data_IF_620915907761
#
_entry.id   IF_620915907761
#
_cell.length_a   1.000
_cell.length_b   1.000
_cell.length_c   1.000
_cell.angle_alpha   90.00
_cell.angle_beta   90.00
_cell.angle_gamma   90.00
#
_symmetry.space_group_name_H-M   'P 1'
#
loop_
_entity.id
_entity.type
_entity.pdbx_description
1 polymer ?
#
# COMPACT_ATOMS: atom_id res chain seq x y z
N UNK A 1 -1.17 0.01 32.27
CA UNK A 1 -1.43 -0.35 30.40
C UNK A 1 -1.24 0.84 29.71
N UNK A 2 0.24 0.58 29.16
CA UNK A 2 1.11 1.56 28.56
C UNK A 2 0.28 1.17 26.86
N UNK A 3 -0.27 2.04 26.24
CA UNK A 3 -1.01 2.41 25.03
C UNK A 3 -0.25 2.57 24.06
N UNK A 4 -0.86 1.40 23.09
CA UNK A 4 0.08 1.19 21.98
C UNK A 4 -0.06 2.55 21.07
N UNK A 5 1.71 3.01 20.81
CA UNK A 5 1.73 4.05 19.70
C UNK A 5 0.96 3.66 18.86
N UNK A 6 0.61 4.46 17.99
CA UNK A 6 0.28 4.66 16.62
C UNK A 6 1.45 5.51 16.23
N UNK A 7 1.59 5.78 14.73
CA UNK A 7 2.76 6.16 14.06
C UNK A 7 2.26 6.63 12.62
N UNK A 8 1.95 7.87 12.52
CA UNK A 8 1.52 7.75 11.10
C UNK A 8 2.50 8.50 10.62
N UNK A 9 3.07 8.36 9.20
CA UNK A 9 4.11 9.21 8.10
C UNK A 9 2.68 9.66 6.77
N UNK A 10 2.88 10.76 6.97
CA UNK A 10 2.61 11.49 5.87
C UNK A 10 3.23 11.40 4.55
N UNK A 11 3.18 11.35 3.32
CA UNK A 11 4.12 11.67 2.12
C UNK A 11 3.54 12.28 1.19
N UNK A 12 4.41 13.75 0.99
CA UNK A 12 3.62 14.81 -0.02
C UNK A 12 4.67 14.99 -1.21
N UNK A 13 4.34 14.52 -2.34
CA UNK A 13 5.02 14.87 -3.62
C UNK A 13 6.11 16.34 -3.52
N UNK A 14 7.33 15.99 -3.90
CA UNK A 14 8.32 17.36 -3.92
C UNK A 14 7.93 17.83 -5.09
N UNK A 15 7.37 17.53 -5.75
CA UNK A 15 7.68 17.90 -7.34
C UNK A 15 5.79 18.09 -7.99
N UNK A 16 5.52 19.20 -8.91
CA UNK A 16 4.47 19.55 -9.40
C UNK A 16 4.02 18.19 -10.30
N UNK A 17 2.45 18.03 -10.76
CA UNK A 17 2.01 17.08 -11.86
C UNK A 17 2.09 15.96 -11.30
N UNK A 18 2.25 15.56 -10.51
CA UNK A 18 2.10 13.96 -9.77
C UNK A 18 0.87 13.69 -9.70
N UNK A 19 0.46 12.34 -10.10
CA UNK A 19 -0.98 11.77 -9.95
C UNK A 19 -1.38 11.61 -9.09
N UNK A 20 -0.65 11.56 -7.68
CA UNK A 20 -1.01 11.91 -6.02
C UNK A 20 -0.81 13.32 -5.16
N UNK A 21 -1.95 13.55 -4.77
CA UNK A 21 -1.95 14.60 -3.92
C UNK A 21 -0.97 14.22 -2.51
N UNK A 22 -1.67 13.43 -1.75
CA UNK A 22 -0.96 12.41 -0.43
C UNK A 22 -1.33 11.45 -0.64
N UNK A 23 -0.09 10.70 0.11
CA UNK A 23 -0.32 9.18 0.98
C UNK A 23 0.47 9.11 2.68
N UNK A 24 -0.93 8.48 3.59
CA UNK A 24 -0.50 8.81 4.70
C UNK A 24 -1.04 7.09 5.11
N UNK A 25 0.38 6.58 5.86
CA UNK A 25 0.64 5.09 5.88
C UNK A 25 0.63 5.29 7.57
N UNK A 26 0.10 4.22 8.40
CA UNK A 26 -0.73 4.16 9.67
C UNK A 26 -0.03 2.86 9.79
N UNK A 27 1.16 3.09 11.07
CA UNK A 27 1.78 2.03 12.10
C UNK A 27 0.83 1.70 13.30
N UNK A 28 0.91 0.95 14.29
CA UNK A 28 0.59 0.40 15.65
C UNK A 28 1.67 -0.70 16.17
N UNK A 29 2.09 -0.13 16.35
CA UNK A 29 3.19 -1.81 17.22
C UNK A 29 4.05 -1.98 16.30
N UNK A 30 5.00 -1.15 15.75
CA UNK A 30 5.49 -1.34 14.66
C UNK A 30 5.28 -2.51 13.07
N UNK A 31 3.53 -2.52 13.49
CA UNK A 31 2.94 -3.06 12.54
C UNK A 31 2.58 -2.10 11.32
N UNK A 32 1.98 -2.78 9.72
CA UNK A 32 1.26 -1.43 9.18
C UNK A 32 -0.13 -1.75 9.20
N UNK A 33 -1.05 -0.75 9.66
CA UNK A 33 -2.24 -1.05 9.80
C UNK A 33 -3.52 -0.72 8.19
N UNK A 34 -2.67 0.77 7.97
CA UNK A 34 -3.60 1.51 6.91
C UNK A 34 -2.77 2.30 6.54
N UNK A 35 -3.19 2.12 4.98
CA UNK A 35 -3.15 3.20 4.11
C UNK A 35 -3.70 3.77 2.96
N UNK A 36 -3.69 5.26 3.15
CA UNK A 36 -4.65 6.14 2.77
C UNK A 36 -4.08 6.91 1.44
N UNK A 37 -4.52 6.84 -0.02
CA UNK A 37 -4.21 7.60 -1.27
C UNK A 37 -5.16 8.55 -1.41
N UNK A 38 -4.39 9.62 -1.84
CA UNK A 38 -5.59 11.07 -2.52
C UNK A 38 -4.78 11.25 -3.59
N UNK A 39 -5.78 11.06 -4.76
CA UNK A 39 -5.36 11.44 -6.38
C UNK A 39 -5.25 13.14 -6.27
N UNK A 40 -4.88 13.73 -7.56
CA UNK A 40 -4.93 14.92 -7.71
C UNK A 40 -6.54 15.25 -8.20
N UNK A 41 -7.57 14.27 -8.05
CA UNK A 41 -8.69 14.94 -8.38
C UNK A 41 -9.37 14.71 -6.78
N UNK A 42 -8.57 14.55 -6.07
CA UNK A 42 -9.30 14.43 -4.77
C UNK A 42 -9.98 13.56 -4.33
N UNK A 43 -10.10 12.26 -5.10
CA UNK A 43 -10.39 11.18 -5.05
C UNK A 43 -9.38 10.46 -3.96
N UNK A 44 -9.97 9.65 -2.85
CA UNK A 44 -9.45 8.80 -1.50
C UNK A 44 -9.66 7.07 -1.94
N UNK A 45 -8.66 6.62 -1.67
CA UNK A 45 -8.60 5.09 -1.99
C UNK A 45 -8.21 4.74 -0.49
N UNK A 46 -8.45 3.88 0.35
CA UNK A 46 -8.07 3.54 1.42
C UNK A 46 -8.15 2.01 1.58
N UNK A 47 -6.97 1.93 2.24
CA UNK A 47 -6.45 0.17 2.40
C UNK A 47 -6.22 0.12 3.82
N UNK A 48 -6.87 -1.27 4.18
CA UNK A 48 -7.07 -1.65 5.72
C UNK A 48 -6.15 -2.86 5.77
N UNK A 49 -5.64 -2.76 6.39
CA UNK A 49 -4.46 -4.36 6.42
C UNK A 49 -4.73 -4.85 7.40
N UNK A 50 -4.89 -6.70 7.46
CA UNK A 50 -5.47 -7.89 8.41
C UNK A 50 -5.12 -8.63 8.24
N UNK A 51 -4.28 -9.61 9.39
CA UNK A 51 -3.64 -10.59 9.07
C UNK A 51 -2.26 -10.74 8.51
N UNK A 52 -1.52 -9.89 8.98
CA UNK A 52 0.05 -9.49 8.56
C UNK A 52 0.69 -10.16 8.96
N UNK A 53 1.32 -11.11 8.13
CA UNK A 53 2.69 -11.59 8.71
C UNK A 53 3.89 -11.64 8.23
N UNK A 54 4.97 -11.08 8.99
CA UNK A 54 6.05 -10.39 8.72
C UNK A 54 7.05 -11.55 8.71
N UNK A 55 7.86 -11.10 7.40
CA UNK A 55 9.00 -11.91 6.64
C UNK A 55 8.89 -13.33 6.68
N UNK A 56 7.59 -13.61 6.06
CA UNK A 56 7.37 -14.68 5.80
C UNK A 56 8.34 -15.28 4.68
N UNK A 57 8.53 -16.95 4.40
CA UNK A 57 9.10 -17.57 2.97
C UNK A 57 8.03 -17.34 2.06
N UNK A 58 8.06 -16.90 0.56
CA UNK A 58 7.90 -17.16 0.04
C UNK A 58 8.35 -18.14 -1.20
N UNK A 59 7.14 -18.88 -2.08
CA UNK A 59 7.91 -19.04 -3.37
C UNK A 59 8.36 -18.29 -4.29
N UNK A 60 9.15 -18.51 -5.39
CA UNK A 60 9.94 -17.83 -6.44
C UNK A 60 8.26 -17.84 -7.31
N UNK A 61 7.38 -18.63 -7.43
CA UNK A 61 6.53 -19.09 -8.24
C UNK A 61 5.46 -18.21 -8.25
N UNK A 62 5.17 -17.59 -6.85
CA UNK A 62 3.99 -16.29 -6.62
C UNK A 62 4.13 -15.26 -7.40
N UNK A 63 5.31 -14.90 -7.65
CA UNK A 63 5.68 -13.44 -8.55
C UNK A 63 5.72 -13.95 -10.28
N UNK A 64 5.70 -15.22 -9.91
CA UNK A 64 5.11 -15.60 -11.83
C UNK A 64 4.00 -15.39 -12.02
N UNK A 65 3.84 -14.29 -13.62
CA UNK A 65 3.00 -14.26 -14.10
C UNK A 65 2.32 -15.38 -15.61
N UNK A 66 1.60 -15.67 -15.35
CA UNK A 66 1.05 -16.50 -17.22
C UNK A 66 -0.20 -16.13 -17.23
N UNK A 67 -0.07 -15.67 -18.44
CA UNK A 67 -1.37 -14.72 -19.00
C UNK A 67 -2.74 -16.62 -19.21
N UNK A 68 -3.71 -16.70 -18.82
CA UNK A 68 -4.57 -17.95 -19.41
C UNK A 68 -4.52 -17.51 -21.22
N UNK A 69 -4.87 -19.06 -21.72
CA UNK A 69 -5.03 -18.94 -23.17
C UNK A 69 -6.04 -17.89 -23.35
N UNK A 70 -6.13 -17.49 -24.35
CA UNK A 70 -6.83 -16.40 -25.44
C UNK A 70 -6.96 -14.95 -24.02
N UNK A 71 -5.84 -14.66 -23.14
CA UNK A 71 -6.57 -13.10 -23.04
C UNK A 71 -5.12 -12.00 -23.38
N UNK A 72 -5.60 -11.19 -23.73
CA UNK A 72 -5.04 -10.41 -24.56
C UNK A 72 -3.74 -9.69 -23.52
N UNK A 73 -2.92 -9.67 -23.55
CA UNK A 73 -1.54 -8.92 -23.03
C UNK A 73 -1.17 -7.77 -23.23
N UNK A 74 -1.09 -6.35 -23.02
CA UNK A 74 -1.12 -5.09 -22.98
C UNK A 74 0.33 -4.81 -22.32
N UNK A 75 1.17 -4.40 -23.14
CA UNK A 75 2.67 -3.60 -22.65
C UNK A 75 2.58 -2.11 -22.10
#
# INVERSE_FOLDING_TARGET
MQGATQQIFLLIPKTPNQTFQSVRISFKNKKLTQMQIQNSLSQTSTFIFSHIVINPVFSPTLFSFTAPKNVDVLK
#
